data_IF_645176037608
#
_entry.id   IF_645176037608
#
_cell.length_a   1.000
_cell.length_b   1.000
_cell.length_c   1.000
_cell.angle_alpha   90.00
_cell.angle_beta   90.00
_cell.angle_gamma   90.00
#
_symmetry.space_group_name_H-M   'P 1'
#
loop_
_entity.id
_entity.type
_entity.pdbx_description
1 polymer ?
#
# COMPACT_ATOMS: atom_id res chain seq x y z
N UNK A 1 -5.14 13.02 19.91
CA UNK A 1 -5.23 12.60 18.99
C UNK A 1 -6.54 12.27 18.18
N UNK A 2 -7.08 12.41 17.33
CA UNK A 2 -8.47 11.28 16.86
C UNK A 2 -8.07 10.52 16.49
N UNK A 3 -8.18 9.12 17.20
CA UNK A 3 -8.28 8.05 16.56
C UNK A 3 -9.40 7.94 15.23
N UNK A 4 -8.22 8.31 14.16
CA UNK A 4 -8.95 8.46 12.91
C UNK A 4 -9.15 6.74 12.77
N UNK A 5 -9.62 5.72 13.13
CA UNK A 5 -9.88 4.10 12.88
C UNK A 5 -10.63 4.74 11.88
N UNK A 6 -10.05 4.02 10.63
CA UNK A 6 -10.72 3.69 9.75
C UNK A 6 -11.48 2.34 9.85
N UNK A 7 -12.80 2.11 8.89
CA UNK A 7 -13.39 1.18 8.72
C UNK A 7 -12.32 -0.05 9.07
N UNK A 8 -12.72 -0.91 9.26
CA UNK A 8 -12.13 -2.61 8.85
C UNK A 8 -11.97 -3.16 8.18
N UNK A 9 -13.08 -2.92 6.84
CA UNK A 9 -13.13 -3.23 5.51
C UNK A 9 -12.62 -2.40 4.64
N UNK A 10 -12.06 -0.92 5.39
CA UNK A 10 -11.43 -0.32 4.16
C UNK A 10 -10.30 -0.31 4.64
N UNK A 11 -9.37 -1.02 6.05
CA UNK A 11 -8.33 -1.16 6.21
C UNK A 11 -8.19 -2.88 5.26
N UNK A 12 -8.81 -3.46 5.49
CA UNK A 12 -9.20 -4.85 4.62
C UNK A 12 -9.08 -5.11 3.26
N UNK A 13 -9.71 -3.72 2.48
CA UNK A 13 -9.45 -3.97 0.76
C UNK A 13 -8.02 -2.80 0.65
N UNK A 14 -7.53 -2.20 1.92
CA UNK A 14 -6.22 -1.57 1.59
C UNK A 14 -4.90 -2.70 1.64
N UNK A 15 -4.85 -3.20 2.66
CA UNK A 15 -4.33 -5.30 2.93
C UNK A 15 -4.22 -5.76 1.78
N UNK A 16 -5.16 -6.05 1.03
CA UNK A 16 -5.77 -6.83 0.27
C UNK A 16 -4.77 -6.07 -1.24
N UNK A 17 -5.13 -4.71 -1.20
CA UNK A 17 -3.99 -4.06 -2.26
C UNK A 17 -2.56 -4.13 -2.03
N UNK A 18 -2.19 -3.79 -0.82
CA UNK A 18 -0.75 -3.89 -0.92
C UNK A 18 -0.26 -5.75 -1.17
N UNK A 19 -0.66 -6.40 -0.61
CA UNK A 19 -0.78 -7.75 -1.00
C UNK A 19 -0.65 -7.90 -2.21
N UNK A 20 -1.60 -7.78 -3.21
CA UNK A 20 -1.86 -7.88 -4.76
C UNK A 20 -0.43 -7.21 -4.98
N UNK A 21 -0.14 -6.07 -5.05
CA UNK A 21 0.87 -5.17 -5.54
C UNK A 21 2.10 -5.86 -5.50
N UNK A 22 2.69 -6.39 -3.91
CA UNK A 22 3.60 -7.27 -3.72
C UNK A 22 3.58 -8.08 -4.82
N UNK A 23 2.85 -8.87 -4.95
CA UNK A 23 2.42 -9.95 -5.62
C UNK A 23 3.14 -10.07 -6.99
N UNK A 24 1.96 -8.62 -7.91
CA UNK A 24 2.63 -8.06 -8.76
C UNK A 24 3.94 -8.06 -9.24
N UNK A 25 5.04 -7.14 -7.89
CA UNK A 25 6.15 -6.67 -7.97
C UNK A 25 7.14 -8.22 -8.15
N UNK A 26 6.95 -8.75 -7.59
CA UNK A 26 7.84 -10.57 -7.20
C UNK A 26 7.60 -11.39 -8.68
N UNK A 27 5.50 -11.30 -9.11
CA UNK A 27 5.15 -12.56 -10.26
C UNK A 27 4.57 -11.07 -11.11
N UNK A 28 4.65 -10.57 -11.89
CA UNK A 28 3.99 -10.07 -12.88
C UNK A 28 2.58 -10.54 -13.66
N UNK A 29 1.52 -10.41 -13.27
CA UNK A 29 0.39 -10.70 -14.42
C UNK A 29 -0.35 -10.04 -14.65
N UNK A 30 -1.44 -10.00 -16.08
CA UNK A 30 -2.09 -9.20 -16.37
C UNK A 30 -2.95 -9.17 -15.22
N UNK A 31 -3.67 -10.43 -14.44
CA UNK A 31 -4.83 -10.43 -13.62
C UNK A 31 -4.61 -10.20 -12.60
N UNK A 32 -3.38 -9.84 -11.64
CA UNK A 32 -2.80 -9.10 -10.73
C UNK A 32 -2.85 -7.40 -11.01
N UNK A 33 -2.50 -7.15 -12.13
CA UNK A 33 -2.78 -5.63 -12.70
C UNK A 33 -4.49 -5.26 -12.53
N UNK A 34 -5.30 -6.24 -13.13
CA UNK A 34 -7.04 -6.14 -13.49
C UNK A 34 -6.90 -6.24 -11.73
N UNK A 35 -6.87 -6.98 -10.46
CA UNK A 35 -7.24 -6.93 -9.72
C UNK A 35 -7.09 -5.67 -8.51
N UNK A 36 -5.21 -5.07 -8.70
CA UNK A 36 -5.20 -3.87 -8.35
C UNK A 36 -5.71 -2.74 -8.92
N UNK A 37 -6.19 -2.69 -9.82
CA UNK A 37 -6.95 -1.60 -10.42
C UNK A 37 -8.39 -1.73 -10.21
N UNK A 38 -8.83 -3.04 -9.59
CA UNK A 38 -10.44 -3.17 -9.22
C UNK A 38 -10.42 -2.77 -7.41
N UNK A 39 -9.51 -3.22 -6.67
CA UNK A 39 -9.26 -2.83 -5.59
C UNK A 39 -8.86 -1.06 -5.05
N UNK A 40 -8.18 -0.18 -6.10
CA UNK A 40 -8.56 0.97 -6.02
C UNK A 40 -9.65 1.35 -6.16
N UNK A 41 -10.36 1.19 -7.11
CA UNK A 41 -11.67 1.45 -7.22
C UNK A 41 -12.54 1.12 -5.91
N UNK A 42 -12.18 0.31 -5.42
CA UNK A 42 -13.18 0.04 -4.34
C UNK A 42 -12.73 1.09 -3.06
N UNK A 43 -11.50 0.88 -3.05
CA UNK A 43 -10.86 1.97 -2.09
C UNK A 43 -11.42 3.18 -2.31
N UNK A 44 -11.06 3.93 -3.48
CA UNK A 44 -11.47 5.24 -4.23
C UNK A 44 -13.02 5.46 -3.87
N UNK A 45 -13.94 4.65 -3.82
CA UNK A 45 -15.45 4.98 -3.68
C UNK A 45 -15.94 4.61 -2.32
N UNK A 46 -15.21 4.40 -1.47
CA UNK A 46 -15.08 4.33 -0.35
C UNK A 46 -16.30 5.12 0.27
N UNK A 47 -17.37 4.81 0.96
CA UNK A 47 -18.52 5.61 1.66
C UNK A 47 -17.57 6.32 2.91
N UNK A 48 -16.80 5.90 3.43
CA UNK A 48 -16.01 6.72 4.44
C UNK A 48 -15.38 8.06 4.14
N UNK A 49 -15.13 8.70 2.57
CA UNK A 49 -14.65 9.53 1.95
C UNK A 49 -15.40 10.62 2.09
N UNK A 50 -16.72 10.27 1.63
CA UNK A 50 -17.89 11.28 1.85
C UNK A 50 -17.71 12.09 3.61
N UNK A 51 -17.09 11.33 4.42
CA UNK A 51 -17.05 12.17 5.85
C UNK A 51 -15.82 12.95 5.90
N UNK A 52 -14.98 12.32 5.81
CA UNK A 52 -13.09 12.41 5.89
C UNK A 52 -12.70 12.99 4.76
N UNK A 53 -13.15 13.18 3.97
CA UNK A 53 -12.39 12.94 2.22
C UNK A 53 -11.22 12.49 1.88
N UNK A 54 -11.12 12.21 0.56
CA UNK A 54 -10.24 11.63 -0.43
C UNK A 54 -8.99 11.99 -0.68
N UNK A 55 -7.79 12.48 0.41
CA UNK A 55 -6.45 13.35 0.39
C UNK A 55 -5.76 12.62 0.03
N UNK A 56 -4.00 13.38 -0.53
CA UNK A 56 -2.78 12.44 -0.27
C UNK A 56 -3.04 12.22 1.27
N UNK A 57 -3.22 13.16 2.15
CA UNK A 57 -2.74 12.76 3.60
C UNK A 57 -3.86 11.87 3.99
N UNK A 58 -4.99 11.58 3.69
CA UNK A 58 -6.01 10.27 4.07
C UNK A 58 -5.50 8.65 3.90
N UNK A 59 -5.03 9.43 2.89
CA UNK A 59 -4.48 8.27 1.98
C UNK A 59 -3.13 7.45 2.27
N UNK A 60 -2.56 8.31 2.78
CA UNK A 60 -1.10 7.80 3.47
C UNK A 60 -1.66 7.45 4.97
N UNK A 61 -2.52 7.79 5.63
CA UNK A 61 -2.69 7.81 6.85
C UNK A 61 -3.34 5.96 6.88
N UNK A 62 -4.28 6.10 5.69
CA UNK A 62 -4.79 4.76 5.45
C UNK A 62 -3.67 3.50 5.01
N UNK A 63 -2.74 3.72 4.27
CA UNK A 63 -1.80 3.36 4.31
C UNK A 63 -1.02 2.61 5.66
N UNK A 64 -0.54 3.38 6.53
CA UNK A 64 0.00 3.40 7.81
C UNK A 64 -1.17 2.46 8.53
N UNK A 65 -2.05 2.51 8.34
CA UNK A 65 -3.27 1.64 9.32
C UNK A 65 -3.08 0.08 8.84
N UNK A 66 -2.77 -0.01 7.16
CA UNK A 66 -3.16 -1.45 6.71
C UNK A 66 -1.79 -1.92 7.00
N UNK A 67 -0.77 -1.35 7.22
CA UNK A 67 0.17 -1.90 7.54
C UNK A 67 0.39 -2.23 8.99
N UNK A 68 -0.43 -1.28 9.97
CA UNK A 68 -0.18 -1.65 11.45
C UNK A 68 -1.34 -2.43 12.08
N UNK A 69 -2.36 -2.58 11.11
CA UNK A 69 -3.21 -3.53 11.33
C UNK A 69 -2.66 -4.89 11.49
N UNK A 70 -3.30 -5.99 12.50
CA UNK A 70 -2.53 -7.44 12.21
C UNK A 70 -2.64 -7.92 11.05
N UNK A 71 -1.93 -8.89 10.65
CA UNK A 71 -1.44 -9.46 9.67
C UNK A 71 -1.27 -8.66 7.97
N UNK A 72 -1.14 -7.31 8.55
CA UNK A 72 -0.29 -5.86 7.51
C UNK A 72 0.78 -6.59 7.04
N UNK A 73 1.01 -6.10 5.96
CA UNK A 73 2.47 -6.19 4.95
C UNK A 73 3.09 -5.01 4.87
N UNK A 74 4.45 -4.61 4.72
CA UNK A 74 4.95 -3.32 4.31
C UNK A 74 4.98 -3.46 2.24
N UNK A 75 4.10 -2.57 2.26
CA UNK A 75 4.14 -1.94 0.68
C UNK A 75 5.59 -1.91 0.02
N UNK A 76 5.90 -3.07 -1.42
CA UNK A 76 7.31 -3.04 -1.92
C UNK A 76 7.51 -1.58 -2.31
N UNK A 77 9.20 -1.06 -2.05
CA UNK A 77 9.68 0.23 -2.82
C UNK A 77 9.54 -0.47 -4.15
N UNK A 78 9.62 0.47 -5.06
CA UNK A 78 10.30 0.48 -6.15
C UNK A 78 10.79 1.88 -6.52
N UNK A 79 12.13 1.95 -6.90
CA UNK A 79 13.05 2.87 -7.40
C UNK A 79 13.67 2.94 -8.77
N UNK A 80 13.52 3.75 -9.56
CA UNK A 80 14.24 3.74 -10.98
C UNK A 80 15.98 4.26 -10.11
N UNK A 81 16.77 3.97 -10.55
CA UNK A 81 17.91 3.59 -10.40
C UNK A 81 19.21 3.86 -11.79
N UNK A 82 19.93 4.42 -12.42
CA UNK A 82 20.60 4.52 -13.88
C UNK A 82 19.47 3.83 -14.59
N UNK A 83 18.09 4.09 -14.85
CA UNK A 83 17.47 3.88 -16.09
C UNK A 83 16.47 1.94 -15.50
N UNK A 84 17.29 1.67 -14.54
CA UNK A 84 16.31 0.16 -14.15
C UNK A 84 15.32 0.46 -12.54
N UNK A 85 14.41 -0.45 -13.03
CA UNK A 85 13.47 -0.29 -11.83
C UNK A 85 14.14 -1.43 -10.46
N UNK A 86 14.38 -1.13 -9.33
CA UNK A 86 15.26 -1.84 -8.60
C UNK A 86 14.21 -1.61 -7.12
N UNK A 87 14.39 -3.01 -6.76
CA UNK A 87 12.93 -3.18 -5.65
C UNK A 87 13.96 -2.85 -4.52
N UNK A 88 13.75 -1.62 -4.12
CA UNK A 88 14.32 -1.74 -2.32
C UNK A 88 13.45 -2.53 -1.24
N UNK A 89 14.07 -3.71 -1.35
CA UNK A 89 14.30 -4.59 0.06
C UNK A 89 14.66 -3.45 1.10
N UNK A 90 14.45 -3.39 2.33
CA UNK A 90 14.55 -2.83 3.29
C UNK A 90 16.01 -3.59 3.62
N UNK A 91 17.30 -3.47 3.08
CA UNK A 91 18.61 -3.69 3.75
C UNK A 91 19.12 -2.67 4.98
N UNK A 92 18.42 -3.56 6.37
CA UNK A 92 18.72 -3.52 7.06
C UNK A 92 20.43 -3.83 7.41
N UNK A 93 21.51 -2.83 6.22
CA UNK A 93 22.64 -3.33 5.78
C UNK A 93 22.90 -1.79 6.39
N UNK A 94 23.32 -1.30 7.21
CA UNK A 94 24.89 -1.06 8.10
C UNK A 94 25.66 -1.20 8.10
N UNK A 95 26.31 -1.45 6.89
CA UNK A 95 27.51 -1.83 6.98
C UNK A 95 28.32 -1.06 5.34
N UNK A 96 29.29 -0.43 5.94
CA UNK A 96 30.49 0.61 4.89
C UNK A 96 29.90 1.60 4.70
N UNK A 97 29.92 2.60 5.33
CA UNK A 97 30.93 3.65 5.21
C UNK A 97 31.12 4.36 6.55
N UNK A 98 32.72 4.57 7.58
CA UNK A 98 33.06 4.83 8.11
C UNK A 98 34.37 3.95 8.84
#
# INVERSE_FOLDING_TARGET
MPENRFPEDLIALAQLRIRTFNQGVRNPSRELGRELFRLNRLIDRHPHWWTIGWTRATRAALHCAAVAAPGGEEEIQQRVVDGRIVIAEESSGWDHLA
#
